data_IF_991245645433
#
_entry.id   IF_991245645433
#
_cell.length_a   1.000
_cell.length_b   1.000
_cell.length_c   1.000
_cell.angle_alpha   90.00
_cell.angle_beta   90.00
_cell.angle_gamma   90.00
#
_symmetry.space_group_name_H-M   'P 1'
#
loop_
_entity.id
_entity.type
_entity.pdbx_description
1 polymer ?
#
# COMPACT_ATOMS: atom_id res chain seq x y z
N UNK A 1 -83.84 -2.98 21.57
CA UNK A 1 -82.58 -2.63 20.46
C UNK A 1 -81.88 -3.90 19.92
N UNK A 2 -82.12 -3.85 18.70
CA UNK A 2 -81.69 -3.51 17.32
C UNK A 2 -80.29 -3.84 17.93
N UNK A 3 -79.30 -4.55 17.53
CA UNK A 3 -79.01 -5.15 15.74
C UNK A 3 -78.36 -6.69 15.85
N UNK A 4 -78.03 -7.60 15.09
CA UNK A 4 -77.52 -7.93 13.57
C UNK A 4 -76.25 -8.65 13.42
N UNK A 5 -75.91 -9.52 12.76
CA UNK A 5 -75.30 -10.62 11.41
C UNK A 5 -73.78 -10.52 11.85
N UNK A 6 -72.76 -10.79 11.07
CA UNK A 6 -72.99 -11.65 9.86
C UNK A 6 -71.82 -12.91 10.17
N UNK A 7 -72.20 -14.34 10.21
CA UNK A 7 -71.54 -15.19 8.55
C UNK A 7 -70.15 -14.92 8.12
N UNK A 8 -68.98 -15.44 8.13
CA UNK A 8 -67.92 -15.09 7.11
C UNK A 8 -66.19 -16.00 7.36
N UNK A 9 -66.33 -17.66 6.19
CA UNK A 9 -65.53 -18.42 6.65
C UNK A 9 -63.95 -17.16 5.82
N UNK A 10 -63.01 -17.52 6.22
CA UNK A 10 -61.66 -17.60 5.43
C UNK A 10 -61.00 -19.27 5.73
N UNK A 11 -61.13 -19.26 4.18
CA UNK A 11 -60.02 -20.23 3.64
C UNK A 11 -58.30 -19.58 3.52
N UNK A 12 -57.69 -20.19 4.21
CA UNK A 12 -56.13 -19.98 4.31
C UNK A 12 -55.69 -20.56 2.67
N UNK A 13 -55.40 -19.28 2.16
CA UNK A 13 -54.25 -19.98 0.99
C UNK A 13 -52.90 -20.11 1.34
N UNK A 14 -52.67 -21.47 1.39
CA UNK A 14 -51.13 -21.56 1.99
C UNK A 14 -49.95 -20.99 0.46
N UNK A 15 -49.67 -19.92 0.74
CA UNK A 15 -48.58 -19.46 -0.29
C UNK A 15 -46.91 -20.02 -0.19
N UNK A 16 -46.45 -20.92 -1.06
CA UNK A 16 -45.32 -22.05 -0.98
C UNK A 16 -44.50 -20.71 -1.97
N UNK A 17 -43.80 -20.20 -1.10
CA UNK A 17 -42.43 -19.18 -1.94
C UNK A 17 -41.16 -20.67 -2.21
N UNK A 18 -41.51 -20.81 -3.45
CA UNK A 18 -40.37 -21.56 -4.06
C UNK A 18 -38.93 -20.57 -3.94
N UNK A 19 -37.96 -21.55 -3.06
CA UNK A 19 -36.76 -20.26 -3.29
C UNK A 19 -35.74 -20.85 -3.84
N UNK A 20 -35.29 -20.44 -5.42
CA UNK A 20 -34.72 -20.30 -6.23
C UNK A 20 -32.97 -20.74 -5.53
N UNK A 21 -32.22 -21.67 -5.63
CA UNK A 21 -30.74 -21.73 -5.38
C UNK A 21 -30.43 -20.40 -6.11
N UNK A 22 -30.01 -19.55 -5.30
CA UNK A 22 -29.13 -18.16 -5.60
C UNK A 22 -27.89 -18.93 -5.92
N UNK A 23 -26.86 -19.13 -6.55
CA UNK A 23 -25.75 -19.37 -6.98
C UNK A 23 -24.97 -18.02 -6.76
N UNK A 24 -24.96 -17.25 -5.56
CA UNK A 24 -23.93 -16.82 -4.96
C UNK A 24 -22.94 -17.16 -5.16
N UNK A 25 -22.28 -16.69 -6.45
CA UNK A 25 -20.25 -16.63 -6.52
C UNK A 25 -20.56 -15.58 -5.65
N UNK A 26 -20.30 -15.81 -4.68
CA UNK A 26 -18.98 -15.13 -3.64
C UNK A 26 -17.67 -15.18 -4.27
N UNK A 27 -17.51 -13.68 -5.24
CA UNK A 27 -16.56 -13.24 -5.38
C UNK A 27 -16.17 -12.12 -3.81
N UNK A 28 -15.14 -13.33 -3.31
CA UNK A 28 -13.93 -13.11 -2.19
C UNK A 28 -13.42 -11.91 -2.45
N UNK A 29 -14.09 -10.65 -2.80
CA UNK A 29 -12.87 -8.87 -2.25
C UNK A 29 -12.66 -9.53 -1.47
N UNK A 30 -11.19 -10.33 -1.43
CA UNK A 30 -10.18 -10.22 0.25
C UNK A 30 -9.83 -8.73 -0.48
N UNK A 31 -10.07 -7.94 0.17
CA UNK A 31 -9.50 -7.05 0.83
C UNK A 31 -8.15 -6.51 1.35
N UNK A 32 -7.28 -5.99 0.15
CA UNK A 32 -5.52 -6.09 0.97
C UNK A 32 -5.58 -5.63 2.25
N UNK A 33 -5.24 -5.92 3.37
CA UNK A 33 -4.80 -5.63 4.47
C UNK A 33 -3.51 -4.97 5.08
N UNK A 34 -3.67 -4.32 6.03
CA UNK A 34 -1.84 -3.90 6.06
C UNK A 34 -0.76 -5.13 6.50
N UNK A 35 -1.12 -6.12 6.77
CA UNK A 35 -0.60 -7.16 7.42
C UNK A 35 0.08 -8.08 5.95
N UNK A 36 -1.10 -8.06 4.56
CA UNK A 36 -0.33 -8.67 3.80
C UNK A 36 0.86 -7.62 3.40
N UNK A 37 1.36 -6.96 3.17
CA UNK A 37 2.04 -5.97 2.71
C UNK A 37 3.32 -5.45 3.93
N UNK A 38 3.31 -5.66 5.11
CA UNK A 38 3.97 -5.20 6.15
C UNK A 38 5.55 -6.68 5.06
N UNK A 39 6.45 -6.21 5.31
CA UNK A 39 7.57 -6.88 4.70
C UNK A 39 8.86 -5.85 4.44
N UNK A 40 9.94 -6.38 3.62
CA UNK A 40 11.14 -5.93 3.18
C UNK A 40 10.94 -6.26 1.52
N UNK A 41 11.35 -5.21 0.89
CA UNK A 41 11.02 -5.56 -0.54
C UNK A 41 12.36 -5.01 -1.57
N UNK A 42 12.49 -5.50 -2.56
CA UNK A 42 13.68 -5.18 -3.30
C UNK A 42 12.90 -4.97 -4.56
N UNK A 43 12.86 -3.70 -5.71
CA UNK A 43 12.59 -3.51 -6.55
C UNK A 43 13.05 -4.53 -7.90
N UNK A 44 12.38 -5.22 -8.34
CA UNK A 44 12.36 -5.75 -9.41
C UNK A 44 13.86 -5.50 -10.63
N UNK A 45 13.78 -4.07 -10.78
CA UNK A 45 14.28 -3.31 -12.10
C UNK A 45 15.54 -2.78 -11.54
N UNK A 46 15.94 -2.75 -10.15
CA UNK A 46 16.64 -1.72 -9.37
C UNK A 46 16.96 -2.40 -8.33
N UNK A 47 18.67 -3.21 -8.01
CA UNK A 47 19.15 -3.50 -6.75
C UNK A 47 19.79 -1.88 -5.48
N UNK A 48 19.11 -0.95 -6.50
CA UNK A 48 19.20 0.02 -5.10
C UNK A 48 18.10 0.66 -4.58
N UNK A 49 17.59 0.24 -4.61
CA UNK A 49 15.63 0.15 -4.18
C UNK A 49 15.14 -0.85 -2.99
N UNK A 50 15.46 -0.76 -1.74
CA UNK A 50 15.09 -1.81 -1.29
C UNK A 50 14.21 -0.86 -0.16
N UNK A 51 12.84 -1.16 0.34
CA UNK A 51 12.18 -0.78 0.90
C UNK A 51 11.58 -1.63 2.05
N UNK A 52 11.53 -1.22 2.87
CA UNK A 52 10.66 -2.15 4.50
C UNK A 52 9.47 -1.24 4.67
N UNK A 53 8.63 -1.54 4.91
CA UNK A 53 7.13 -1.45 5.57
C UNK A 53 6.73 -2.03 6.81
N UNK A 54 7.11 -1.56 7.96
CA UNK A 54 6.85 -2.17 9.28
C UNK A 54 5.14 -2.07 9.83
N UNK A 55 5.15 -3.08 10.62
CA UNK A 55 3.86 -2.64 10.82
C UNK A 55 3.58 -1.96 12.15
N UNK A 56 4.30 -0.77 12.74
CA UNK A 56 4.21 0.22 13.77
C UNK A 56 3.82 1.25 12.56
N UNK A 57 3.98 1.32 11.08
CA UNK A 57 3.28 2.30 10.21
C UNK A 57 4.57 3.24 9.74
N UNK A 58 5.87 2.51 9.91
CA UNK A 58 7.59 3.12 9.60
C UNK A 58 7.80 2.76 8.59
N UNK A 59 7.86 3.60 7.30
CA UNK A 59 8.51 3.62 6.38
C UNK A 59 9.99 3.47 6.05
N UNK A 60 10.85 2.59 5.88
CA UNK A 60 12.61 2.88 4.89
C UNK A 60 12.20 2.78 3.55
N UNK A 61 13.51 3.36 3.03
CA UNK A 61 13.62 2.88 1.39
C UNK A 61 15.38 3.51 1.83
N UNK A 62 16.39 2.07 1.26
CA UNK A 62 17.52 2.59 1.26
C UNK A 62 17.82 1.74 0.15
N UNK A 63 19.44 2.71 -0.80
CA UNK A 63 19.96 2.44 -2.01
C UNK A 63 20.87 1.12 -1.56
N UNK A 64 21.08 0.60 -0.26
CA UNK A 64 21.80 -1.06 -0.07
C UNK A 64 21.10 -1.04 1.40
N UNK A 65 20.40 -2.31 1.63
CA UNK A 65 19.99 -2.49 2.69
C UNK A 65 21.13 -2.82 4.13
N UNK A 66 22.39 -3.24 3.49
CA UNK A 66 23.38 -3.38 4.46
C UNK A 66 24.32 -2.42 5.00
N UNK A 67 24.80 -1.31 3.67
CA UNK A 67 25.47 -0.19 3.83
C UNK A 67 25.03 0.81 3.14
N UNK A 68 23.91 1.16 3.37
CA UNK A 68 23.46 2.64 2.90
C UNK A 68 24.43 3.70 2.45
N UNK A 69 24.08 4.21 1.37
CA UNK A 69 24.76 5.79 1.11
C UNK A 69 23.63 6.59 1.77
N UNK A 70 22.27 6.39 1.76
CA UNK A 70 21.33 7.14 1.16
C UNK A 70 19.89 6.50 2.09
N UNK A 71 19.49 6.86 3.19
CA UNK A 71 18.09 6.41 3.69
C UNK A 71 17.06 7.40 3.37
N UNK A 72 15.64 7.34 2.75
CA UNK A 72 14.43 7.98 2.85
C UNK A 72 13.59 7.27 4.21
N UNK A 73 13.40 7.30 4.94
CA UNK A 73 12.76 7.43 6.22
C UNK A 73 11.04 8.20 6.60
N UNK A 74 10.21 7.43 6.59
CA UNK A 74 8.97 8.30 6.75
C UNK A 74 7.80 7.23 7.38
N UNK A 75 6.76 7.14 6.89
CA UNK A 75 5.32 6.30 7.37
C UNK A 75 4.48 6.44 6.02
N UNK A 76 4.00 4.96 5.68
CA UNK A 76 3.22 4.61 5.43
C UNK A 76 1.89 4.50 5.56
N UNK A 77 0.41 4.55 4.91
CA UNK A 77 -0.70 4.11 5.35
C UNK A 77 -1.72 3.59 4.01
N UNK A 78 -1.96 2.84 4.56
CA UNK A 78 -3.14 1.73 3.50
C UNK A 78 -4.33 1.90 3.19
N UNK A 79 -5.36 2.76 2.21
CA UNK A 79 -6.82 3.08 2.39
C UNK A 79 -7.01 1.72 1.00
N UNK A 80 -7.46 0.76 1.51
CA UNK A 80 -7.92 -0.14 0.37
C UNK A 80 -6.85 -0.95 -0.27
N UNK A 81 -6.79 -0.57 -2.03
CA UNK A 81 -5.37 -0.78 -2.37
C UNK A 81 -4.82 0.44 -3.12
N UNK A 82 -5.18 1.41 -1.87
CA UNK A 82 -4.35 2.88 -2.18
C UNK A 82 -3.14 2.74 -1.09
N UNK A 83 -1.76 2.93 -1.69
CA UNK A 83 -0.70 3.03 -0.21
C UNK A 83 -0.27 4.62 -0.72
N UNK A 84 -0.10 4.86 0.12
CA UNK A 84 0.96 6.54 0.61
C UNK A 84 1.82 6.16 1.20
N UNK A 85 2.81 6.45 0.61
CA UNK A 85 4.24 6.86 1.42
C UNK A 85 4.60 8.10 1.92
N UNK A 86 4.68 8.99 3.09
CA UNK A 86 5.18 10.24 3.67
C UNK A 86 6.64 10.19 3.73
N UNK A 87 7.47 10.65 3.18
CA UNK A 87 8.67 10.78 3.80
C UNK A 87 9.01 11.92 3.98
N UNK A 88 9.72 11.90 5.55
CA UNK A 88 9.79 12.77 6.32
C UNK A 88 11.32 13.16 6.83
N UNK A 89 12.18 12.35 5.96
CA UNK A 89 13.67 12.87 6.38
C UNK A 89 14.28 11.82 5.50
N UNK A 90 15.24 12.50 4.45
CA UNK A 90 16.39 11.80 3.99
C UNK A 90 17.80 12.02 4.49
N UNK A 91 18.64 11.18 4.92
CA UNK A 91 19.57 10.89 5.64
C UNK A 91 20.69 10.36 4.83
N UNK A 92 21.99 10.82 4.82
CA UNK A 92 22.73 10.87 4.29
C UNK A 92 24.03 9.97 4.96
N UNK A 93 24.50 9.10 4.78
CA UNK A 93 25.53 8.05 5.72
C UNK A 93 26.66 8.90 5.36
N UNK A 94 27.15 9.81 6.35
CA UNK A 94 28.37 10.86 6.98
C UNK A 94 29.66 9.77 6.16
N UNK A 95 29.61 8.49 7.20
CA UNK A 95 30.90 7.52 6.95
C UNK A 95 31.17 7.15 5.82
N UNK A 96 29.97 7.03 5.05
CA UNK A 96 29.89 6.18 3.35
C UNK A 96 30.99 7.79 2.72
N UNK A 97 30.42 8.57 2.94
CA UNK A 97 30.62 9.47 2.11
C UNK A 97 32.42 10.01 2.68
N UNK A 98 32.34 10.03 3.48
CA UNK A 98 34.06 10.68 3.98
C UNK A 98 35.20 9.23 3.66
N UNK A 99 34.82 8.22 3.87
CA UNK A 99 35.28 6.94 2.92
C UNK A 99 35.32 6.92 1.16
N UNK A 100 34.49 7.62 0.91
CA UNK A 100 34.39 7.62 -0.53
C UNK A 100 35.38 8.52 -0.93
N UNK A 101 35.86 9.77 -0.03
CA UNK A 101 36.57 10.72 0.18
C UNK A 101 36.10 11.99 -0.10
N UNK A 102 35.04 12.17 0.47
CA UNK A 102 34.56 13.83 0.17
C UNK A 102 34.87 14.76 1.55
N UNK A 103 34.92 15.79 1.01
CA UNK A 103 35.58 16.29 2.64
C UNK A 103 34.37 16.70 3.17
N UNK A 104 34.46 17.27 4.45
CA UNK A 104 33.37 17.76 5.21
C UNK A 104 32.74 18.85 4.65
N UNK A 105 33.25 19.86 4.05
CA UNK A 105 32.59 20.80 3.06
C UNK A 105 31.81 19.73 2.46
N UNK A 106 31.92 19.45 1.38
CA UNK A 106 31.47 18.58 0.19
C UNK A 106 30.37 17.93 1.06
N UNK A 107 30.29 17.46 1.63
CA UNK A 107 29.62 16.54 2.37
C UNK A 107 28.16 17.40 2.89
N UNK A 108 28.42 18.10 3.69
CA UNK A 108 27.46 19.37 4.60
C UNK A 108 26.56 19.86 3.42
N UNK A 109 27.22 20.07 2.02
CA UNK A 109 26.61 20.89 0.91
C UNK A 109 25.43 19.93 0.20
N UNK A 110 26.15 18.39 -0.28
CA UNK A 110 25.49 17.47 -0.77
C UNK A 110 24.00 17.24 0.36
N UNK A 111 24.11 17.57 1.76
CA UNK A 111 22.86 17.38 2.88
C UNK A 111 22.40 18.47 2.26
N UNK A 112 22.78 19.57 2.47
CA UNK A 112 21.84 20.59 2.23
C UNK A 112 21.46 20.80 0.58
N UNK A 113 22.06 20.63 -0.47
CA UNK A 113 21.04 20.12 -1.60
C UNK A 113 20.12 19.80 -2.08
N UNK A 114 20.08 18.07 -1.13
CA UNK A 114 19.58 17.32 -1.23
C UNK A 114 18.37 17.35 -0.34
N UNK A 115 18.37 17.97 0.76
CA UNK A 115 17.30 17.59 1.43
C UNK A 115 16.07 18.72 0.95
N UNK A 116 15.83 17.83 -0.20
CA UNK A 116 14.44 19.07 -0.50
C UNK A 116 13.38 19.31 -0.14
N UNK A 117 12.24 20.10 -0.37
CA UNK A 117 10.92 20.13 0.71
C UNK A 117 10.59 18.87 1.29
N UNK A 118 10.39 18.69 2.40
CA UNK A 118 10.30 17.65 3.18
C UNK A 118 8.93 17.78 3.72
N UNK A 119 7.42 17.46 3.94
CA UNK A 119 7.89 15.89 3.75
C UNK A 119 7.31 15.88 2.25
N UNK A 120 7.49 14.37 1.54
CA UNK A 120 6.96 14.44 0.14
C UNK A 120 5.98 13.06 0.56
N UNK A 121 5.30 13.26 -0.34
CA UNK A 121 4.33 12.08 -0.48
C UNK A 121 4.15 11.35 -1.97
N UNK A 122 4.06 10.21 -1.80
CA UNK A 122 4.33 9.38 -3.13
C UNK A 122 2.89 8.50 -2.74
N UNK A 123 1.72 8.52 -3.83
CA UNK A 123 0.90 7.35 -3.42
C UNK A 123 1.33 6.37 -4.69
N UNK A 124 0.37 4.80 -4.24
CA UNK A 124 0.87 3.94 -5.55
C UNK A 124 -0.88 3.32 -5.01
N UNK A 125 -1.54 2.55 -6.55
CA UNK A 125 -2.25 1.66 -6.41
C UNK A 125 -1.64 -0.11 -6.39
N UNK A 126 -1.94 -0.47 -5.08
CA UNK A 126 -2.01 -1.64 -5.31
C UNK A 126 -2.52 -2.91 -5.93
N UNK A 127 -1.97 -3.77 -7.06
CA UNK A 127 -2.54 -4.66 -8.09
C UNK A 127 -2.45 -5.67 -7.87
N UNK A 128 -1.30 -6.50 -6.74
CA UNK A 128 -1.15 -7.54 -6.22
C UNK A 128 0.08 -7.78 -5.34
N UNK A 129 -0.59 -8.55 -4.49
CA UNK A 129 0.68 -8.77 -3.02
C UNK A 129 0.49 -10.57 -2.95
N UNK A 130 1.53 -11.34 -2.66
CA UNK A 130 1.58 -12.52 -2.69
C UNK A 130 2.88 -12.60 -1.63
N UNK A 131 3.16 -14.15 -1.40
CA UNK A 131 4.28 -14.60 -0.86
C UNK A 131 5.68 -13.90 -1.80
N UNK A 132 5.67 -13.61 -3.02
CA UNK A 132 6.76 -13.42 -3.85
C UNK A 132 6.85 -11.60 -3.58
N UNK A 133 6.13 -11.35 -3.42
CA UNK A 133 6.03 -9.75 -3.52
C UNK A 133 4.94 -9.01 -3.59
N UNK A 134 5.23 -7.30 -4.06
CA UNK A 134 4.48 -6.39 -4.44
C UNK A 134 4.07 -5.93 -6.11
N UNK A 135 2.97 -5.82 -6.18
CA UNK A 135 3.04 -4.75 -7.49
C UNK A 135 2.31 -3.77 -7.25
N UNK A 136 3.16 -2.73 -7.76
CA UNK A 136 2.61 -1.19 -7.60
C UNK A 136 2.61 -0.16 -8.81
N UNK A 137 1.35 0.62 -8.76
CA UNK A 137 0.95 1.16 -9.95
C UNK A 137 0.92 2.66 -9.53
N UNK A 138 1.82 3.76 -10.00
CA UNK A 138 1.92 5.06 -10.02
C UNK A 138 0.69 6.05 -10.36
N UNK A 139 -0.29 6.41 -9.66
CA UNK A 139 -1.57 7.22 -10.08
C UNK A 139 -0.91 7.87 -11.66
N UNK A 140 -1.68 7.98 -13.15
CA UNK A 140 -1.17 9.01 -13.76
C UNK A 140 -1.30 10.04 -13.87
N UNK A 141 -0.05 10.64 -13.22
CA UNK A 141 -0.17 12.29 -13.63
C UNK A 141 0.30 12.53 -14.90
N UNK A 142 -1.26 12.41 -15.87
CA UNK A 142 -0.68 12.92 -17.55
C UNK A 142 0.40 12.21 -18.15
N UNK A 143 0.20 11.31 -18.94
CA UNK A 143 1.00 11.10 -19.85
C UNK A 143 2.32 10.28 -19.89
N UNK A 144 2.38 9.32 -18.91
CA UNK A 144 3.43 7.93 -19.23
C UNK A 144 2.79 6.96 -18.58
N UNK A 145 3.09 5.99 -19.13
CA UNK A 145 2.72 4.68 -19.12
C UNK A 145 2.49 4.42 -17.96
N UNK A 146 1.27 3.60 -17.53
CA UNK A 146 1.35 2.76 -16.17
C UNK A 146 2.22 1.55 -16.23
N UNK A 147 2.89 1.71 -16.01
CA UNK A 147 3.92 0.54 -15.80
C UNK A 147 4.46 0.24 -14.55
N UNK A 148 3.60 -0.88 -14.22
CA UNK A 148 3.89 -1.98 -12.87
C UNK A 148 5.30 -2.14 -12.22
N UNK A 149 5.28 -1.30 -10.72
CA UNK A 149 6.74 -1.71 -10.44
C UNK A 149 6.77 -2.79 -9.73
N UNK A 150 7.28 -3.76 -9.84
CA UNK A 150 7.20 -5.10 -8.78
C UNK A 150 8.72 -5.03 -8.18
N UNK A 151 7.95 -5.56 -7.01
CA UNK A 151 8.54 -5.33 -6.03
C UNK A 151 8.82 -6.96 -4.83
N UNK A 152 10.07 -7.34 -5.24
CA UNK A 152 10.49 -8.83 -4.62
C UNK A 152 10.38 -8.82 -3.04
N UNK A 153 9.90 -9.58 -2.55
CA UNK A 153 9.95 -9.50 -1.25
C UNK A 153 11.25 -10.07 -0.97
N UNK A 154 11.81 -9.96 0.54
CA UNK A 154 12.91 -10.39 0.79
C UNK A 154 13.16 -10.63 2.53
N UNK A 155 13.74 -11.56 2.73
CA UNK A 155 14.05 -11.78 4.19
C UNK A 155 14.88 -11.55 5.05
#
# INVERSE_FOLDING_TARGET
MKKLISIGASFMLALTVAMLPSCNKSDSSSSISADDIVGKYQWEDSQTDNWELRSDGTFLRANDPTAPSMTEIGKWELDGETLTITIEEIAYSHEFYIEAGFSEEDYQLLVEENNGPLPKEETYKISDVNEEGLTLHKPIESMDMDMPLRFNRVN
#
